data_IF_711260247783
#
_entry.id   IF_711260247783
#
_cell.length_a   1.000
_cell.length_b   1.000
_cell.length_c   1.000
_cell.angle_alpha   90.00
_cell.angle_beta   90.00
_cell.angle_gamma   90.00
#
_symmetry.space_group_name_H-M   'P 1'
#
loop_
_entity.id
_entity.type
_entity.pdbx_description
1 polymer ?
#
# COMPACT_ATOMS: atom_id res chain seq x y z
N UNK A 1 16.55 -12.48 21.09
CA UNK A 1 16.80 -10.47 21.28
C UNK A 1 15.49 -9.65 22.04
N UNK A 2 16.09 -9.12 22.81
CA UNK A 2 15.07 -7.99 23.56
C UNK A 2 14.38 -6.80 22.72
N UNK A 3 15.84 -6.45 21.93
CA UNK A 3 15.36 -5.27 20.99
C UNK A 3 15.01 -5.67 19.40
N UNK A 4 15.19 -6.53 18.98
CA UNK A 4 14.47 -7.35 17.79
C UNK A 4 12.94 -7.29 18.22
N UNK A 5 12.60 -7.69 19.40
CA UNK A 5 11.22 -7.88 19.64
C UNK A 5 10.78 -6.67 19.49
N UNK A 6 11.58 -5.86 20.66
CA UNK A 6 10.50 -4.14 20.81
C UNK A 6 10.35 -3.54 19.33
N UNK A 7 11.27 -3.79 18.69
CA UNK A 7 11.15 -3.01 17.07
C UNK A 7 9.92 -3.71 16.25
N UNK A 8 9.78 -5.03 16.54
CA UNK A 8 8.69 -5.66 15.80
C UNK A 8 7.30 -5.57 16.50
N UNK A 9 7.21 -5.37 17.90
CA UNK A 9 6.09 -4.75 18.49
C UNK A 9 5.77 -3.55 18.09
N UNK A 10 6.66 -2.71 17.93
CA UNK A 10 6.59 -1.17 17.49
C UNK A 10 6.46 -0.87 16.58
N UNK A 11 6.32 -2.13 15.36
CA UNK A 11 5.35 -1.99 14.07
C UNK A 11 3.95 -2.53 14.31
N UNK A 12 3.55 -2.69 15.23
CA UNK A 12 2.44 -3.39 15.43
C UNK A 12 1.94 -4.64 15.57
N UNK A 13 3.03 -5.43 15.77
CA UNK A 13 2.81 -7.25 15.90
C UNK A 13 2.65 -7.74 17.15
N UNK A 14 1.58 -8.47 17.83
CA UNK A 14 1.28 -9.10 18.73
C UNK A 14 2.87 -9.89 19.28
N UNK A 15 3.19 -9.66 20.45
CA UNK A 15 4.50 -10.16 20.89
C UNK A 15 5.07 -12.19 20.59
N UNK A 16 3.64 -12.46 21.00
CA UNK A 16 3.44 -14.35 20.46
C UNK A 16 3.96 -14.39 19.24
N UNK A 17 3.13 -13.77 18.67
CA UNK A 17 4.05 -13.96 16.68
C UNK A 17 5.19 -13.42 16.58
N UNK A 18 5.53 -12.58 16.96
CA UNK A 18 6.83 -12.02 16.83
C UNK A 18 7.76 -12.84 17.31
N UNK A 19 7.87 -13.82 18.51
CA UNK A 19 8.59 -14.89 18.97
C UNK A 19 8.51 -15.73 17.82
N UNK A 20 7.21 -16.60 17.45
CA UNK A 20 7.32 -17.43 16.52
C UNK A 20 7.69 -17.33 15.20
N UNK A 21 7.53 -15.71 14.94
CA UNK A 21 8.31 -15.66 13.48
C UNK A 21 9.84 -15.58 13.66
N UNK A 22 10.38 -14.58 15.12
CA UNK A 22 11.87 -15.18 15.00
C UNK A 22 12.22 -16.54 15.22
N UNK A 23 11.33 -17.57 15.45
CA UNK A 23 11.46 -18.82 15.70
C UNK A 23 11.81 -19.31 14.36
N UNK A 24 10.87 -19.12 13.53
CA UNK A 24 10.76 -19.52 12.23
C UNK A 24 12.10 -18.80 11.24
N UNK A 25 12.36 -18.06 11.52
CA UNK A 25 13.67 -17.17 10.76
C UNK A 25 15.04 -17.32 11.22
N UNK A 26 15.02 -17.76 11.86
CA UNK A 26 16.60 -17.84 12.76
C UNK A 26 17.03 -16.77 13.78
N UNK A 27 15.71 -15.71 14.49
CA UNK A 27 15.88 -14.57 14.88
C UNK A 27 16.48 -13.56 13.72
N UNK A 28 16.36 -13.85 12.84
CA UNK A 28 16.81 -12.54 11.58
C UNK A 28 15.37 -11.76 11.75
N UNK A 29 15.62 -9.93 11.69
CA UNK A 29 14.76 -9.36 11.91
C UNK A 29 13.73 -8.87 10.47
N UNK A 30 14.58 -9.25 9.59
CA UNK A 30 14.15 -8.97 8.19
C UNK A 30 12.92 -10.07 7.86
N UNK A 31 13.94 -11.15 8.00
CA UNK A 31 13.06 -12.51 7.40
C UNK A 31 11.78 -12.41 8.04
N UNK A 32 11.64 -12.32 9.47
CA UNK A 32 10.62 -12.07 10.65
C UNK A 32 9.47 -11.25 10.13
N UNK A 33 9.76 -10.17 10.06
CA UNK A 33 9.12 -9.00 9.63
C UNK A 33 8.33 -9.60 8.28
N UNK A 34 8.98 -9.87 7.36
CA UNK A 34 8.40 -10.52 5.99
C UNK A 34 7.50 -11.61 6.29
N UNK A 35 7.59 -12.75 7.45
CA UNK A 35 7.25 -13.67 7.65
C UNK A 35 6.27 -12.96 8.58
N UNK A 36 5.64 -12.35 9.17
CA UNK A 36 4.76 -11.82 9.82
C UNK A 36 3.54 -11.08 9.01
N UNK A 37 4.16 -10.49 8.02
CA UNK A 37 3.85 -9.98 7.03
C UNK A 37 2.59 -10.85 5.98
N UNK A 38 3.22 -12.09 5.50
CA UNK A 38 2.92 -13.19 5.11
C UNK A 38 1.81 -14.01 5.55
N UNK A 39 1.69 -14.48 6.62
CA UNK A 39 1.44 -15.26 7.46
C UNK A 39 0.51 -14.51 8.87
N UNK A 40 -0.56 -13.62 8.19
CA UNK A 40 -1.25 -12.73 9.23
C UNK A 40 -2.55 -13.87 9.96
N UNK A 41 -3.27 -14.61 9.19
CA UNK A 41 -4.69 -15.81 9.68
C UNK A 41 -3.33 -16.77 11.21
N UNK A 42 -2.29 -16.60 11.42
CA UNK A 42 -1.65 -17.46 12.73
C UNK A 42 -1.45 -16.39 13.73
N UNK A 43 -1.51 -14.93 13.59
CA UNK A 43 -2.36 -14.04 14.64
C UNK A 43 -3.30 -13.58 14.89
N UNK A 44 -4.63 -14.46 14.81
CA UNK A 44 -5.88 -14.80 14.69
C UNK A 44 -6.36 -15.83 15.79
N UNK A 45 -5.26 -16.50 16.38
CA UNK A 45 -5.78 -17.74 17.11
C UNK A 45 -5.95 -17.97 18.51
N UNK A 46 -5.53 -16.97 18.91
CA UNK A 46 -5.46 -16.85 20.79
C UNK A 46 -5.90 -15.82 21.14
N UNK A 47 -7.14 -15.12 20.60
CA UNK A 47 -7.57 -14.02 21.12
C UNK A 47 -9.05 -14.08 21.24
N UNK A 48 -10.16 -15.20 21.96
CA UNK A 48 -11.47 -14.78 22.18
C UNK A 48 -11.36 -13.76 23.63
N UNK A 49 -12.31 -12.52 23.08
CA UNK A 49 -12.17 -11.69 24.14
C UNK A 49 -12.14 -10.61 24.24
N UNK A 50 -12.86 -9.27 23.28
CA UNK A 50 -12.82 -7.97 23.53
C UNK A 50 -11.77 -7.13 22.87
N UNK A 51 -11.99 -6.28 21.80
CA UNK A 51 -12.21 -5.14 21.22
C UNK A 51 -12.59 -4.73 19.49
N UNK A 52 -13.49 -4.24 19.69
CA UNK A 52 -14.52 -3.74 18.33
C UNK A 52 -13.23 -3.37 17.59
N UNK A 53 -12.23 -2.89 17.25
CA UNK A 53 -11.17 -2.31 16.46
C UNK A 53 -10.08 -2.91 15.88
N UNK A 54 -9.61 -4.01 15.55
CA UNK A 54 -8.53 -4.38 14.87
C UNK A 54 -8.71 -5.81 14.42
N UNK A 55 -8.10 -6.36 13.38
CA UNK A 55 -8.11 -7.74 12.51
C UNK A 55 -9.64 -8.04 12.26
N UNK A 56 -10.19 -7.77 11.50
CA UNK A 56 -10.73 -8.91 10.61
C UNK A 56 -10.20 -9.23 9.10
N UNK A 57 -10.01 -10.34 8.77
CA UNK A 57 -9.56 -10.68 7.40
C UNK A 57 -10.05 -9.84 6.33
N UNK A 58 -8.78 -9.74 5.72
CA UNK A 58 -8.64 -8.29 4.58
C UNK A 58 -10.46 -8.74 3.92
N UNK A 59 -11.29 -7.28 4.93
CA UNK A 59 -12.41 -7.19 4.25
C UNK A 59 -12.47 -6.11 3.15
N UNK A 60 -11.86 -6.58 2.04
CA UNK A 60 -12.07 -6.05 0.61
C UNK A 60 -13.40 -5.33 0.82
N UNK A 61 -12.80 -3.73 -0.08
CA UNK A 61 -14.25 -3.21 0.18
C UNK A 61 -14.90 -3.18 -1.26
N UNK A 62 -15.35 -4.29 -0.78
CA UNK A 62 -16.78 -4.71 -2.01
C UNK A 62 -17.96 -3.83 -2.49
N UNK A 63 -18.44 -3.52 -3.59
CA UNK A 63 -19.27 -2.76 -4.02
C UNK A 63 -19.45 -2.95 -5.77
N UNK A 64 -20.25 -1.34 -6.01
CA UNK A 64 -20.92 -1.89 -7.03
C UNK A 64 -19.87 -0.87 -7.93
N UNK A 65 -19.47 -2.26 -9.30
CA UNK A 65 -18.04 -1.69 -10.29
C UNK A 65 -18.43 -0.74 -11.12
N UNK A 66 -18.37 0.60 -10.32
CA UNK A 66 -18.62 1.28 -11.37
C UNK A 66 -17.61 3.05 -10.74
N UNK A 67 -16.72 3.22 -11.70
CA UNK A 67 -15.47 3.62 -11.37
C UNK A 67 -15.43 4.86 -12.17
N UNK A 68 -14.52 5.83 -11.33
CA UNK A 68 -14.50 7.37 -12.10
C UNK A 68 -13.11 7.54 -12.47
N UNK A 69 -11.99 8.22 -13.65
CA UNK A 69 -11.08 7.94 -13.47
C UNK A 69 -10.35 9.56 -12.67
N UNK A 70 -9.82 9.22 -11.30
CA UNK A 70 -9.18 10.60 -10.32
C UNK A 70 -7.69 10.72 -10.86
N UNK A 71 -6.83 10.07 -10.92
CA UNK A 71 -5.42 10.01 -11.21
C UNK A 71 -4.94 9.01 -12.53
N UNK A 72 -3.71 9.26 -12.92
CA UNK A 72 -3.04 8.60 -13.66
C UNK A 72 -1.57 8.86 -13.50
N UNK A 73 -0.63 7.99 -14.17
CA UNK A 73 0.88 8.22 -13.97
C UNK A 73 1.35 7.81 -15.51
N UNK A 74 2.08 8.73 -15.73
CA UNK A 74 2.56 8.50 -17.42
C UNK A 74 4.28 8.93 -17.44
N UNK A 75 4.39 7.34 -18.06
CA UNK A 75 6.00 7.44 -18.02
C UNK A 75 6.05 7.79 -19.56
N UNK A 76 7.44 8.90 -19.90
CA UNK A 76 7.91 9.59 -20.64
C UNK A 76 9.05 9.12 -21.31
N UNK A 77 9.62 7.99 -21.78
CA UNK A 77 10.31 7.31 -22.18
C UNK A 77 10.04 6.21 -23.15
N UNK A 78 11.03 5.71 -23.77
CA UNK A 78 10.94 4.44 -25.02
C UNK A 78 11.45 3.15 -24.09
N UNK A 79 12.60 3.12 -23.06
CA UNK A 79 12.42 2.31 -22.39
C UNK A 79 12.42 2.27 -20.71
N UNK A 80 12.19 0.94 -20.19
CA UNK A 80 12.14 0.81 -19.44
C UNK A 80 12.51 1.26 -17.74
N UNK A 81 14.22 1.90 -18.35
CA UNK A 81 15.10 2.11 -17.34
C UNK A 81 15.67 3.50 -17.36
N UNK A 82 15.13 4.77 -18.18
CA UNK A 82 15.23 5.88 -18.31
C UNK A 82 13.64 6.62 -19.17
N UNK A 83 13.64 7.53 -18.54
CA UNK A 83 12.67 8.44 -19.04
C UNK A 83 12.27 9.68 -18.04
N UNK A 84 11.16 9.93 -17.81
CA UNK A 84 9.99 10.50 -17.01
C UNK A 84 9.15 10.31 -16.37
N UNK A 85 8.67 10.42 -15.25
CA UNK A 85 7.51 10.27 -14.35
C UNK A 85 6.94 11.60 -14.37
N UNK A 86 5.59 11.64 -14.13
CA UNK A 86 4.37 12.47 -14.29
C UNK A 86 3.15 12.08 -13.93
N UNK A 87 2.64 13.03 -12.94
CA UNK A 87 1.32 12.53 -12.24
C UNK A 87 0.37 13.86 -12.83
N UNK A 88 -0.94 13.19 -13.27
CA UNK A 88 -2.03 13.66 -13.31
C UNK A 88 -3.19 13.93 -12.69
N UNK A 89 -3.70 14.46 -11.87
CA UNK A 89 -4.72 14.27 -10.83
C UNK A 89 -5.96 15.41 -10.85
N UNK A 90 -7.20 14.61 -10.87
CA UNK A 90 -8.31 15.51 -11.06
C UNK A 90 -8.91 16.28 -9.84
N UNK A 91 -8.62 17.76 -9.70
CA UNK A 91 -9.12 17.95 -8.51
C UNK A 91 -10.09 18.96 -8.72
N UNK A 92 -11.83 19.12 -7.95
CA UNK A 92 -12.63 19.98 -8.38
C UNK A 92 -13.24 19.83 -10.19
N UNK A 93 -12.61 18.52 -10.20
CA UNK A 93 -13.58 18.33 -11.82
C UNK A 93 -12.36 18.83 -12.73
N UNK A 94 -10.87 19.26 -12.54
CA UNK A 94 -10.24 19.84 -13.21
C UNK A 94 -9.16 19.10 -12.96
N UNK A 95 -8.13 19.04 -14.18
CA UNK A 95 -7.32 18.49 -14.07
C UNK A 95 -5.82 19.12 -14.03
N UNK A 96 -4.85 18.55 -13.16
CA UNK A 96 -3.70 18.85 -12.66
C UNK A 96 -2.50 18.46 -13.39
N UNK A 97 -1.60 18.44 -13.78
CA UNK A 97 -0.26 17.74 -13.91
C UNK A 97 0.80 18.34 -12.84
N UNK A 98 0.98 17.12 -12.30
CA UNK A 98 2.19 17.09 -11.00
C UNK A 98 3.70 16.92 -11.88
N UNK A 99 4.74 17.78 -12.40
CA UNK A 99 5.61 17.55 -12.96
C UNK A 99 7.33 17.88 -11.87
N UNK A 100 7.36 17.21 -10.98
CA UNK A 100 8.19 17.50 -9.83
C UNK A 100 7.87 18.61 -9.87
N UNK A 101 8.63 19.86 -9.42
CA UNK A 101 8.71 21.12 -8.98
C UNK A 101 7.11 22.10 -9.85
N UNK A 102 7.01 21.51 -11.08
CA UNK A 102 5.92 22.17 -11.59
C UNK A 102 4.70 21.81 -11.96
N UNK A 103 3.87 22.61 -11.33
CA UNK A 103 2.42 22.03 -11.08
C UNK A 103 1.72 23.29 -11.75
N UNK A 104 0.88 22.82 -12.95
CA UNK A 104 0.27 23.42 -13.78
C UNK A 104 -1.07 22.38 -13.79
N UNK A 105 -2.53 23.64 -14.55
CA UNK A 105 -3.83 22.98 -15.07
C UNK A 105 -2.99 22.41 -16.52
N UNK A 106 -3.95 21.19 -16.49
CA UNK A 106 -3.74 20.18 -17.82
C UNK A 106 -5.32 20.27 -18.44
N UNK A 107 -5.16 20.82 -19.77
CA UNK A 107 -6.23 21.12 -20.29
C UNK A 107 -6.88 20.13 -21.07
N UNK A 108 -5.72 19.06 -21.63
CA UNK A 108 -5.72 18.23 -22.13
C UNK A 108 -5.14 17.26 -21.72
N UNK A 109 -5.22 16.50 -20.95
CA UNK A 109 -4.24 15.46 -19.86
C UNK A 109 -4.35 13.75 -21.23
N UNK A 110 -3.22 13.55 -21.28
CA UNK A 110 -2.96 12.20 -22.60
C UNK A 110 -3.26 11.44 -21.56
N UNK A 111 -4.66 10.47 -21.45
CA UNK A 111 -5.15 9.49 -20.84
C UNK A 111 -4.64 8.69 -20.81
N UNK A 112 -4.95 8.45 -22.82
CA UNK A 112 -4.06 7.12 -23.29
C UNK A 112 -2.97 6.62 -23.19
N UNK A 113 -2.17 7.25 -22.79
CA UNK A 113 -0.33 7.45 -22.56
C UNK A 113 0.00 7.25 -21.23
N UNK A 114 -0.79 6.74 -20.27
CA UNK A 114 -0.93 6.72 -19.35
C UNK A 114 -0.10 4.95 -18.77
N UNK A 115 0.96 5.00 -17.73
CA UNK A 115 0.91 3.63 -17.25
C UNK A 115 0.60 2.87 -16.44
N UNK A 116 0.11 3.67 -15.50
CA UNK A 116 -0.61 3.47 -14.07
C UNK A 116 -2.41 4.80 -13.98
N UNK A 117 -3.27 3.90 -13.80
CA UNK A 117 -4.56 4.39 -13.79
C UNK A 117 -5.02 4.21 -12.04
N UNK A 118 -5.72 5.21 -11.74
CA UNK A 118 -6.35 5.23 -10.34
C UNK A 118 -7.88 5.81 -10.38
N UNK A 119 -8.92 4.76 -10.15
CA UNK A 119 -10.11 4.73 -10.32
C UNK A 119 -10.36 5.23 -8.64
N UNK A 120 -11.43 5.77 -8.93
CA UNK A 120 -12.27 5.85 -7.15
C UNK A 120 -14.09 5.03 -7.61
N UNK A 121 -14.25 4.70 -7.13
CA UNK A 121 -15.59 4.25 -7.06
C UNK A 121 -16.86 5.43 -6.49
N UNK A 122 -17.47 5.19 -7.52
CA UNK A 122 -18.85 6.27 -7.53
C UNK A 122 -20.02 5.34 -6.36
#
# INVERSE_FOLDING_TARGET
DEETISNLISFGFNRPHVLKALEATDGNLERAADWLFNHPEEMETNSAEVSENSSQPNRLRDGCGKYELVAFISHMGSNANVGHYVAHIKKDNQWVIFNDEKVAKSENPPKDLAYLYFYKRV
#
